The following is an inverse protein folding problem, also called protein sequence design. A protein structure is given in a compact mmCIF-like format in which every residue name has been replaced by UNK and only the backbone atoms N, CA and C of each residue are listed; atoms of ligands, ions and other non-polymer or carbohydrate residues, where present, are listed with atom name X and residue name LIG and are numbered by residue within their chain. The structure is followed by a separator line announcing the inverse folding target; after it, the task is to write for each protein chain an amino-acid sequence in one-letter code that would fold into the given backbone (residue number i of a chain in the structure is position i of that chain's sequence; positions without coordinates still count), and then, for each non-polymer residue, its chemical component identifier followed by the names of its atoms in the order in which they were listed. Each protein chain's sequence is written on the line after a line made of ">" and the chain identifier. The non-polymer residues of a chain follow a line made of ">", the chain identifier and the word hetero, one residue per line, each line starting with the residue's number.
data_IF_729387111122
#
_entry.id   IF_729387111122
#
_cell.length_a   1.000
_cell.length_b   1.000
_cell.length_c   1.000
_cell.angle_alpha   90.00
_cell.angle_beta   90.00
_cell.angle_gamma   90.00
#
_symmetry.space_group_name_H-M   'P 1'
#
loop_
_entity.id
_entity.type
_entity.pdbx_description
1 polymer ?
#
# COMPACT_ATOMS: atom_id res chain seq x y z
N UNK A 1 15.78 14.47 14.37
CA UNK A 1 16.10 13.37 14.05
C UNK A 1 16.01 12.95 12.60
N UNK A 2 17.13 12.80 12.12
CA UNK A 2 17.35 12.20 10.34
C UNK A 2 16.79 11.11 9.79
N UNK A 3 15.20 11.00 9.97
CA UNK A 3 14.46 9.55 9.89
C UNK A 3 13.09 9.86 9.29
N UNK A 4 12.74 8.63 8.65
CA UNK A 4 11.22 9.09 7.63
C UNK A 4 10.30 9.25 8.74
N UNK A 5 9.79 9.70 8.79
CA UNK A 5 8.41 10.18 9.53
C UNK A 5 7.49 8.86 9.44
N UNK A 6 6.83 8.67 10.51
CA UNK A 6 6.29 7.45 10.63
C UNK A 6 4.90 7.07 9.32
N UNK A 7 4.73 8.36 10.00
CA UNK A 7 3.11 8.00 9.01
C UNK A 7 3.48 7.44 7.46
N UNK A 8 4.68 8.23 6.79
CA UNK A 8 5.23 8.38 5.23
C UNK A 8 5.50 6.52 5.17
N UNK A 9 4.85 5.85 6.03
CA UNK A 9 5.31 4.28 5.54
C UNK A 9 3.65 3.94 5.22
N UNK A 10 2.60 4.62 5.62
CA UNK A 10 1.27 4.71 4.89
C UNK A 10 1.15 4.99 3.35
N UNK A 11 1.61 5.79 3.29
CA UNK A 11 1.90 6.59 2.10
C UNK A 11 2.73 5.90 0.85
N UNK A 12 3.88 5.07 1.58
CA UNK A 12 4.49 4.24 0.67
C UNK A 12 3.36 2.84 0.21
N UNK A 13 2.92 2.81 1.20
CA UNK A 13 1.85 1.37 1.36
C UNK A 13 0.80 1.42 0.37
N UNK A 14 -0.10 2.78 -0.10
CA UNK A 14 -0.86 3.33 -0.96
C UNK A 14 -0.32 3.40 -2.03
N UNK A 15 1.24 4.05 -2.54
CA UNK A 15 1.29 3.84 -3.91
C UNK A 15 1.81 2.98 -4.04
N UNK A 16 2.42 1.74 -3.36
CA UNK A 16 2.66 0.17 -3.73
C UNK A 16 1.46 -0.48 -4.15
N UNK A 17 0.03 -0.37 -3.23
CA UNK A 17 -1.36 -1.20 -3.69
C UNK A 17 -1.73 -0.54 -5.05
N UNK A 18 -1.30 0.96 -5.13
CA UNK A 18 -1.70 1.95 -6.31
C UNK A 18 -1.12 1.15 -7.64
N UNK A 19 0.22 0.89 -7.54
CA UNK A 19 1.21 0.18 -8.73
C UNK A 19 0.48 -1.35 -8.74
N UNK A 20 0.79 -2.23 -7.74
CA UNK A 20 -0.29 -3.42 -7.90
C UNK A 20 -1.09 -3.65 -8.57
N UNK A 21 -1.83 -2.87 -8.11
CA UNK A 21 -3.48 -2.69 -8.89
C UNK A 21 -3.36 -2.26 -10.41
N UNK A 22 -2.72 -1.61 -10.36
CA UNK A 22 -2.04 -1.10 -12.47
C UNK A 22 -1.13 -2.21 -12.96
N UNK A 23 -0.85 -2.82 -11.97
CA UNK A 23 -0.39 -4.29 -12.78
C UNK A 23 -1.34 -5.39 -13.55
N UNK A 24 -2.08 -5.30 -12.68
CA UNK A 24 -3.26 -6.20 -12.65
C UNK A 24 -4.19 -6.04 -14.12
N UNK A 25 -3.71 -4.61 -14.57
CA UNK A 25 -4.61 -4.07 -16.04
C UNK A 25 -6.21 -3.22 -15.23
N UNK A 26 -5.89 -2.46 -13.94
CA UNK A 26 -6.76 -1.93 -13.40
C UNK A 26 -6.49 -0.65 -12.42
N UNK A 27 -7.53 0.14 -11.76
CA UNK A 27 -7.21 1.56 -11.41
C UNK A 27 -8.53 1.70 -10.60
N UNK A 28 -8.22 1.75 -9.56
CA UNK A 28 -9.10 2.52 -8.03
C UNK A 28 -10.50 3.14 -9.03
N UNK A 29 -10.14 4.08 -10.24
CA UNK A 29 -11.50 4.63 -10.52
C UNK A 29 -11.78 3.87 -11.24
N UNK A 30 -11.34 2.28 -12.06
CA UNK A 30 -11.99 1.51 -12.88
C UNK A 30 -12.78 0.58 -11.97
N UNK A 31 -12.10 0.19 -10.61
CA UNK A 31 -13.18 -0.43 -9.77
C UNK A 31 -13.92 0.19 -9.27
N UNK A 32 -14.33 1.44 -8.75
CA UNK A 32 -14.85 2.50 -8.41
C UNK A 32 -16.12 2.49 -9.29
N UNK A 33 -15.86 2.48 -10.64
CA UNK A 33 -16.72 2.86 -11.94
C UNK A 33 -17.54 1.57 -11.98
N UNK A 34 -17.40 0.22 -11.19
CA UNK A 34 -17.69 -1.30 -11.72
C UNK A 34 -18.74 -0.95 -10.61
N UNK A 35 -18.74 -0.01 -9.40
CA UNK A 35 -19.83 0.02 -8.04
C UNK A 35 -19.00 -0.80 -7.23
N UNK A 36 -17.56 -0.89 -7.02
CA UNK A 36 -16.98 -1.16 -5.82
C UNK A 36 -15.96 -0.67 -5.19
N UNK A 37 -16.41 0.03 -4.21
CA UNK A 37 -15.36 0.96 -3.04
C UNK A 37 -14.62 -0.27 -2.41
N UNK A 38 -13.38 -0.02 -2.02
CA UNK A 38 -12.22 -0.24 -1.23
C UNK A 38 -11.42 0.66 0.35
N UNK A 39 -12.81 0.95 1.19
CA UNK A 39 -11.97 1.86 2.25
C UNK A 39 -11.22 1.01 2.76
N UNK A 40 -10.28 1.72 3.78
CA UNK A 40 -9.08 1.20 4.92
C UNK A 40 -9.79 0.90 6.18
N UNK A 41 -10.24 -0.64 6.21
CA UNK A 41 -10.72 -1.30 7.52
C UNK A 41 -9.65 -0.72 8.75
N UNK A 42 -8.69 -1.44 8.06
CA UNK A 42 -7.58 -1.46 9.15
C UNK A 42 -6.13 -1.18 8.73
N UNK A 43 -4.97 -0.86 9.09
CA UNK A 43 -3.84 -0.78 8.84
C UNK A 43 -2.90 -0.43 9.80
N UNK A 44 -1.53 -1.48 9.68
CA UNK A 44 -0.38 -1.95 10.54
C UNK A 44 0.99 -1.54 10.38
N UNK A 45 1.37 -0.96 11.17
CA UNK A 45 3.21 -0.56 10.84
C UNK A 45 3.75 -1.42 11.71
N UNK A 46 4.82 -1.94 11.52
CA UNK A 46 6.01 -2.07 12.65
C UNK A 46 7.24 -1.81 12.26
N UNK A 47 7.80 -0.66 13.05
CA UNK A 47 9.11 0.39 12.37
C UNK A 47 10.12 -0.86 13.53
N UNK A 48 11.50 -1.72 11.59
CA UNK A 48 11.88 -2.48 12.31
C UNK A 48 13.35 -1.86 12.61
N UNK A 49 13.80 -0.88 11.73
CA UNK A 49 15.03 -0.25 11.87
C UNK A 49 14.20 1.32 11.23
N UNK A 50 15.33 2.19 11.59
CA UNK A 50 15.07 3.51 11.01
C UNK A 50 15.54 3.95 9.11
N UNK A 51 14.75 4.25 8.47
CA UNK A 51 15.16 4.37 7.71
C UNK A 51 15.50 5.86 7.26
N UNK A 52 16.72 6.72 6.58
CA UNK A 52 17.00 8.24 6.54
C UNK A 52 15.94 8.80 5.71
N UNK A 53 16.87 9.87 5.36
CA UNK A 53 15.60 10.46 4.06
C UNK A 53 16.71 10.25 2.84
N UNK A 54 18.20 9.94 2.59
CA UNK A 54 18.87 9.39 1.46
C UNK A 54 18.48 7.77 0.97
N UNK A 55 17.73 7.25 1.61
CA UNK A 55 17.71 6.09 1.65
C UNK A 55 16.30 5.54 0.64
N UNK A 56 17.30 4.54 -0.55
CA UNK A 56 16.42 4.24 -1.12
C UNK A 56 15.17 2.78 -0.70
N UNK A 57 14.14 2.80 -0.77
CA UNK A 57 13.18 1.64 -0.18
C UNK A 57 12.60 1.19 -1.19
N UNK A 58 12.49 -0.33 -0.75
CA UNK A 58 11.94 -1.46 -1.83
C UNK A 58 10.54 -1.63 -1.10
N UNK A 59 9.00 -1.69 -1.79
CA UNK A 59 8.52 -2.09 -0.73
C UNK A 59 7.25 -3.68 -1.57
N UNK A 60 7.88 -4.82 -0.94
CA UNK A 60 7.29 -5.88 -1.40
C UNK A 60 5.77 -6.32 -0.92
N UNK A 61 4.95 -6.44 -1.78
CA UNK A 61 3.46 -6.49 -1.57
C UNK A 61 2.86 -7.73 -2.14
N UNK A 62 2.20 -8.41 -1.39
CA UNK A 62 1.75 -9.59 -1.20
C UNK A 62 0.45 -9.52 -0.93
N UNK A 63 -0.85 -9.92 -1.75
CA UNK A 63 -2.59 -10.25 -1.25
C UNK A 63 -2.68 -11.04 -0.94
N UNK A 64 -3.62 -11.29 0.03
CA UNK A 64 -4.73 -12.39 0.33
C UNK A 64 -6.29 -12.05 0.74
N UNK A 65 -7.18 -12.74 -0.40
CA UNK A 65 -8.58 -12.04 0.31
C UNK A 65 -9.63 -13.30 0.46
N UNK A 66 -10.41 -12.17 1.30
CA UNK A 66 -12.42 -12.97 1.01
C UNK A 66 -12.87 -12.81 0.06
N UNK A 67 -14.19 -13.43 0.41
CA UNK A 67 -15.45 -12.63 -0.19
C UNK A 67 -15.67 -11.07 0.23
N UNK A 68 -14.79 -10.74 1.35
CA UNK A 68 -15.65 -9.36 1.50
C UNK A 68 -14.44 -8.44 1.87
N UNK A 69 -13.29 -9.03 1.72
CA UNK A 69 -12.09 -8.34 2.29
C UNK A 69 -11.07 -8.63 1.54
N UNK A 70 -10.09 -7.74 1.24
CA UNK A 70 -8.68 -7.74 0.64
C UNK A 70 -7.80 -7.32 1.58
N UNK A 71 -6.46 -7.96 1.80
CA UNK A 71 -5.88 -7.97 2.80
C UNK A 71 -4.14 -7.99 1.92
N UNK A 72 -3.35 -6.74 2.14
CA UNK A 72 -2.64 -6.33 1.73
C UNK A 72 -1.33 -6.38 2.76
N UNK A 73 -0.20 -7.11 2.26
CA UNK A 73 0.80 -7.45 3.20
C UNK A 73 2.34 -6.69 2.50
N UNK A 74 2.89 -5.65 3.51
CA UNK A 74 4.32 -5.13 2.50
C UNK A 74 5.33 -5.31 3.84
N UNK A 75 6.56 -5.53 3.25
CA UNK A 75 7.59 -5.63 3.66
C UNK A 75 8.69 -4.52 2.97
N UNK A 76 9.03 -3.51 3.46
CA UNK A 76 9.90 -2.55 2.90
C UNK A 76 11.46 -2.88 3.60
N UNK A 77 12.13 -3.05 2.49
CA UNK A 77 13.87 -2.63 2.47
C UNK A 77 13.80 -1.62 2.18
N UNK A 78 15.20 -1.60 2.56
CA UNK A 78 16.45 -0.69 2.18
C UNK A 78 17.14 -1.48 1.09
N UNK A 79 17.04 -0.42 0.13
CA UNK A 79 17.88 -1.47 -1.42
C UNK A 79 19.64 -1.56 -0.76
N UNK A 80 20.19 -0.58 -0.07
CA UNK A 80 21.94 -0.43 -0.06
C UNK A 80 22.21 -1.25 0.58
N UNK A 81 21.78 -2.05 1.35
CA UNK A 81 22.06 -3.17 2.85
C UNK A 81 21.02 -4.42 2.59
N UNK A 82 19.72 -4.42 2.22
CA UNK A 82 18.51 -5.45 2.21
C UNK A 82 18.00 -5.04 3.37
N UNK A 83 17.93 -4.48 4.38
CA UNK A 83 17.63 -4.32 5.87
C UNK A 83 16.37 -3.97 5.69
N UNK A 84 15.59 -5.21 6.51
CA UNK A 84 14.28 -4.60 6.70
C UNK A 84 13.76 -3.64 7.67
N UNK A 85 13.10 -2.15 7.18
CA UNK A 85 13.09 -1.42 7.80
C UNK A 85 11.91 -1.10 8.59
N UNK A 86 11.10 -1.81 7.74
CA UNK A 86 9.12 -2.19 8.46
C UNK A 86 8.70 -2.67 8.12
N UNK A 87 7.18 -3.70 8.44
CA UNK A 87 6.55 -4.51 8.08
C UNK A 87 5.01 -3.98 8.52
N UNK A 88 4.30 -4.49 7.54
CA UNK A 88 2.76 -3.71 7.97
C UNK A 88 1.79 -4.62 7.38
N UNK A 89 0.92 -3.57 7.22
CA UNK A 89 -0.33 -4.56 6.45
C UNK A 89 -1.81 -2.94 6.14
N UNK A 90 -2.54 -3.56 5.29
CA UNK A 90 -3.59 -2.52 5.00
C UNK A 90 -5.25 -3.51 5.09
N UNK A 91 -5.78 -3.89 5.62
CA UNK A 91 -7.31 -4.38 5.11
C UNK A 91 -8.50 -3.51 4.88
N UNK A 92 -9.09 -4.30 3.05
CA UNK A 92 -9.93 -3.48 2.84
C UNK A 92 -11.03 -3.95 2.63
N UNK A 93 -12.19 -3.47 3.15
CA UNK A 93 -13.75 -4.34 3.33
C UNK A 93 -14.17 -3.57 1.67
N UNK A 94 -14.89 -4.43 1.29
CA UNK A 94 -15.33 -4.24 -0.22
C UNK A 94 -16.80 -3.78 0.34
N UNK A 95 -17.41 -2.47 -0.33
CA UNK A 95 -18.48 -1.64 0.04
C UNK A 95 -19.04 -1.12 -1.42
N UNK A 96 -20.60 -1.42 -1.38
CA UNK A 96 -21.03 -0.38 -2.39
C UNK A 96 -21.32 0.66 -2.68
N UNK A 97 -21.94 1.89 -3.44
CA UNK A 97 -21.78 3.03 -3.55
C UNK A 97 -22.52 3.91 -2.05
N UNK A 98 -23.14 3.03 -1.94
CA UNK A 98 -24.35 3.27 -0.18
C UNK A 98 -22.76 3.04 0.77
N UNK A 99 -21.95 2.94 0.56
CA UNK A 99 -21.10 2.08 1.91
C UNK A 99 -21.07 1.14 2.15
N UNK A 100 -21.94 0.08 1.91
CA UNK A 100 -22.45 -0.97 2.89
C UNK A 100 -21.66 -2.16 2.11
N UNK A 101 -21.38 -2.68 3.33
CA UNK A 101 -20.74 -4.13 2.92
C UNK A 101 -21.27 -4.99 1.95
N UNK A 102 -20.49 -5.35 1.49
CA UNK A 102 -20.66 -6.24 -0.13
C UNK A 102 -19.78 -7.32 -0.66
N UNK A 103 -19.88 -8.35 -1.13
CA UNK A 103 -19.44 -9.14 -1.76
C UNK A 103 -18.66 -9.23 -3.20
N UNK A 104 -17.08 -8.94 -2.94
CA UNK A 104 -16.81 -8.97 -3.97
C UNK A 104 -16.42 -9.70 -5.08
N UNK A 105 -16.59 -8.95 -6.19
CA UNK A 105 -17.26 -9.69 -7.69
C UNK A 105 -15.88 -10.41 -7.67
N UNK A 106 -16.52 -11.75 -8.77
CA UNK A 106 -15.75 -12.95 -9.63
C UNK A 106 -14.56 -11.98 -10.35
N UNK A 107 -14.76 -11.25 -11.09
CA UNK A 107 -14.39 -10.15 -11.90
C UNK A 107 -12.59 -9.46 -11.10
N UNK A 108 -13.00 -8.82 -9.37
CA UNK A 108 -12.22 -8.52 -9.14
C UNK A 108 -11.00 -9.55 -8.55
N UNK A 109 -12.01 -10.54 -8.00
CA UNK A 109 -11.02 -11.44 -7.00
C UNK A 109 -10.16 -12.43 -8.37
N UNK A 110 -10.45 -12.66 -9.40
CA UNK A 110 -9.92 -13.16 -10.48
C UNK A 110 -8.46 -12.41 -10.68
N UNK A 111 -8.54 -11.30 -10.77
CA UNK A 111 -7.62 -10.33 -10.98
C UNK A 111 -6.52 -10.23 -9.94
N UNK A 112 -6.95 -10.56 -8.31
CA UNK A 112 -6.25 -10.65 -7.45
C UNK A 112 -5.10 -12.17 -7.21
N UNK A 113 -6.08 -13.15 -7.71
CA UNK A 113 -5.26 -14.17 -7.54
C UNK A 113 -3.91 -14.62 -7.47
N UNK A 114 -3.15 -14.37 -6.46
CA UNK A 114 -1.52 -14.90 -6.20
C UNK A 114 -0.72 -13.65 -6.21
N UNK A 115 -0.92 -12.51 -6.15
CA UNK A 115 -0.74 -11.35 -7.11
C UNK A 115 0.74 -11.13 -6.02
N UNK A 116 1.74 -10.84 -6.76
CA UNK A 116 3.11 -10.15 -6.12
C UNK A 116 3.40 -9.03 -6.73
N UNK A 117 4.33 -7.95 -6.18
CA UNK A 117 4.72 -7.18 -6.68
C UNK A 117 5.92 -6.55 -5.79
N UNK A 118 6.97 -5.92 -6.42
CA UNK A 118 8.33 -5.75 -5.80
C UNK A 118 8.47 -3.63 -6.51
N UNK A 119 8.57 -2.87 -6.02
CA UNK A 119 8.46 -1.63 -6.35
C UNK A 119 9.71 -1.02 -5.55
N UNK A 120 10.37 -0.32 -6.75
CA UNK A 120 11.15 0.81 -6.05
C UNK A 120 10.72 2.00 -5.18
N UNK A 121 10.49 2.23 -4.42
CA UNK A 121 10.13 3.56 -3.76
C UNK A 121 11.76 4.47 -3.77
N UNK A 122 12.14 5.41 -4.61
CA UNK A 122 13.03 6.39 -4.33
C UNK A 122 12.31 7.54 -3.25
N UNK A 123 12.05 7.05 -2.00
CA UNK A 123 11.29 8.01 -1.27
C UNK A 123 12.68 9.38 -1.02
N UNK A 124 12.02 10.04 -1.51
CA UNK A 124 12.86 11.98 -1.34
C UNK A 124 11.62 12.29 -0.36
N UNK A 125 11.75 12.13 0.35
CA UNK A 125 10.63 12.82 1.73
C UNK A 125 10.93 13.81 1.13
N UNK A 126 9.48 14.65 0.65
CA UNK A 126 9.44 15.99 0.16
C UNK A 126 10.01 16.94 1.21
N UNK A 127 10.66 17.54 1.02
CA UNK A 127 11.25 19.14 1.43
C UNK A 127 9.47 19.90 1.93
N UNK A 128 8.92 19.73 3.01
CA UNK A 128 8.37 20.73 3.23
C UNK A 128 8.61 21.15 4.26
N UNK A 129 8.87 22.34 4.83
CA UNK A 129 8.95 23.47 6.03
C UNK A 129 10.48 24.04 6.37
N UNK A 130 11.36 24.48 5.45
CA UNK A 130 12.01 25.32 5.42
C UNK A 130 11.47 26.69 4.49
N UNK A 131 10.19 27.66 5.25
CA UNK A 131 9.87 28.79 4.99
C UNK A 131 10.27 29.66 6.05
N UNK A 132 11.72 30.62 5.13
CA UNK A 132 11.88 31.58 6.81
C UNK A 132 10.54 32.62 7.36
N UNK A 133 11.29 32.65 8.52
CA UNK A 133 10.44 33.58 9.51
C UNK A 133 11.29 33.39 10.49
#
# INVERSE_FOLDING_TARGET
>A
MGVVYYANYLRFFEGARGHFIRGLGLSYGEIESRGILLPVLEASVQYVKSAKYDDVLEVHLSETHTRVKIRFEYKVHREQDGAVIALGHTVHVCVGPELRPTRAPDWLLQKLQGGRLELRSGATAGQEGKRNG
#
